data_IF_718181053968
#
_entry.id   IF_718181053968
#
_cell.length_a   1.000
_cell.length_b   1.000
_cell.length_c   1.000
_cell.angle_alpha   90.00
_cell.angle_beta   90.00
_cell.angle_gamma   90.00
#
_symmetry.space_group_name_H-M   'P 1'
#
loop_
_entity.id
_entity.type
_entity.pdbx_description
1 polymer ?
#
# COMPACT_ATOMS: atom_id res chain seq x y z
N UNK A 1 16.10 -7.10 -7.68
CA UNK A 1 14.35 -6.91 -7.41
C UNK A 1 14.72 -5.81 -6.31
N UNK A 2 14.11 -4.71 -7.16
CA UNK A 2 13.94 -3.48 -6.34
C UNK A 2 13.42 -3.68 -5.12
N UNK A 3 13.37 -3.02 -3.86
CA UNK A 3 13.54 -3.42 -2.39
C UNK A 3 13.71 -4.97 -2.00
N UNK A 4 14.37 -5.75 -2.61
CA UNK A 4 15.31 -6.74 -2.16
C UNK A 4 16.08 -7.06 -0.56
N UNK A 5 16.47 -6.20 -0.01
CA UNK A 5 16.60 -6.01 1.08
C UNK A 5 15.56 -5.64 2.16
N UNK A 6 14.89 -4.38 1.86
CA UNK A 6 13.37 -4.08 2.63
C UNK A 6 12.89 -5.90 2.97
N UNK A 7 12.39 -6.55 1.75
CA UNK A 7 12.18 -7.69 2.11
C UNK A 7 12.65 -8.67 2.57
N UNK A 8 13.69 -8.66 2.92
CA UNK A 8 14.55 -9.73 3.63
C UNK A 8 14.42 -9.24 5.23
N UNK A 9 14.50 -7.77 5.37
CA UNK A 9 13.87 -7.23 6.39
C UNK A 9 12.19 -7.51 7.07
N UNK A 10 11.81 -7.30 6.12
CA UNK A 10 10.16 -7.81 6.16
C UNK A 10 9.90 -8.93 6.51
N UNK A 11 10.19 -9.82 5.84
CA UNK A 11 10.06 -11.07 6.30
C UNK A 11 11.02 -11.57 7.16
N UNK A 12 11.56 -11.06 7.97
CA UNK A 12 12.52 -11.67 9.38
C UNK A 12 11.72 -10.70 10.14
N UNK A 13 10.52 -9.62 10.72
CA UNK A 13 10.02 -9.00 11.54
C UNK A 13 9.23 -10.48 12.14
N UNK A 14 9.31 -10.43 13.67
CA UNK A 14 8.34 -11.61 13.98
C UNK A 14 7.20 -11.54 14.95
N UNK A 15 7.47 -9.93 15.15
CA UNK A 15 6.63 -9.31 16.65
C UNK A 15 6.67 -7.56 15.73
N UNK A 16 5.39 -6.85 15.78
CA UNK A 16 5.61 -5.42 15.52
C UNK A 16 6.37 -4.66 16.63
N UNK A 17 6.34 -4.94 18.00
CA UNK A 17 6.74 -4.94 18.86
C UNK A 17 8.16 -4.10 18.89
N UNK A 18 8.85 -4.81 18.16
CA UNK A 18 10.50 -4.40 17.91
C UNK A 18 10.54 -3.41 17.05
N UNK A 19 10.42 -2.28 17.74
CA UNK A 19 10.43 -0.93 17.53
C UNK A 19 11.89 -0.41 16.35
N UNK A 20 13.29 -1.06 16.96
CA UNK A 20 14.18 -0.74 16.42
C UNK A 20 14.41 -1.47 15.08
N UNK A 21 13.58 -2.37 14.97
CA UNK A 21 13.69 -3.53 13.44
C UNK A 21 12.42 -2.93 12.64
N UNK A 22 11.30 -2.04 13.14
CA UNK A 22 10.25 -1.57 12.33
C UNK A 22 10.88 -0.07 12.15
N UNK A 23 11.89 0.84 12.54
CA UNK A 23 12.37 1.91 12.30
C UNK A 23 13.39 1.30 11.47
N UNK A 24 14.27 0.64 11.05
CA UNK A 24 15.52 0.23 10.30
C UNK A 24 14.54 -0.50 9.12
N UNK A 25 13.46 -1.03 8.93
CA UNK A 25 13.00 -1.32 7.88
C UNK A 25 11.85 -0.10 6.69
N UNK A 26 11.78 0.47 7.99
CA UNK A 26 11.08 2.08 7.69
C UNK A 26 12.19 2.96 6.74
N UNK A 27 13.26 3.09 7.53
CA UNK A 27 14.30 3.89 6.86
C UNK A 27 15.34 3.02 5.81
N UNK A 28 14.83 1.76 5.56
CA UNK A 28 15.37 1.19 4.62
C UNK A 28 14.44 1.52 3.27
N UNK A 29 13.04 1.77 3.35
CA UNK A 29 11.71 1.70 2.80
C UNK A 29 11.70 3.26 1.99
N UNK A 30 13.24 4.35 2.76
CA UNK A 30 12.90 5.52 2.37
C UNK A 30 13.83 5.89 1.82
N UNK A 31 14.94 5.07 1.88
CA UNK A 31 16.16 5.04 0.93
C UNK A 31 15.70 4.48 -0.31
N UNK A 32 14.95 3.25 -0.63
CA UNK A 32 14.65 3.26 -1.97
C UNK A 32 13.76 4.01 -2.18
N UNK A 33 12.55 4.78 -1.69
CA UNK A 33 11.83 5.12 -2.23
C UNK A 33 12.11 6.41 -2.66
N UNK A 34 13.37 6.94 -2.10
CA UNK A 34 13.75 8.43 -2.48
C UNK A 34 14.36 7.86 -4.06
N UNK A 35 14.77 6.67 -4.66
CA UNK A 35 15.38 6.47 -6.04
C UNK A 35 14.39 6.12 -6.84
N UNK A 36 12.86 6.42 -6.20
CA UNK A 36 11.71 5.93 -7.21
C UNK A 36 11.55 7.21 -8.21
N UNK A 37 11.09 6.80 -9.62
CA UNK A 37 10.61 7.78 -10.22
C UNK A 37 8.92 7.24 -10.75
N UNK A 38 7.85 8.09 -10.66
CA UNK A 38 6.75 7.37 -11.26
C UNK A 38 6.79 7.23 -12.77
N UNK A 39 7.66 7.98 -13.89
CA UNK A 39 7.95 7.64 -15.07
C UNK A 39 8.24 6.12 -15.37
N UNK A 40 8.89 5.85 -14.76
CA UNK A 40 10.24 4.83 -14.73
C UNK A 40 9.21 3.54 -14.52
N UNK A 41 8.10 3.71 -13.39
CA UNK A 41 7.08 2.72 -13.18
C UNK A 41 5.98 3.05 -14.04
N UNK A 42 5.55 3.76 -14.28
CA UNK A 42 4.86 4.06 -15.83
C UNK A 42 4.75 3.26 -17.08
N UNK A 43 6.05 3.50 -17.21
CA UNK A 43 6.23 3.06 -18.27
C UNK A 43 6.46 1.48 -18.50
N UNK A 44 7.33 0.96 -17.50
CA UNK A 44 7.47 -0.43 -17.19
C UNK A 44 5.55 -1.24 -17.11
N UNK A 45 4.84 -0.11 -16.45
CA UNK A 45 3.38 -1.19 -16.09
C UNK A 45 2.53 -0.67 -17.21
N UNK A 46 2.47 0.19 -17.72
CA UNK A 46 1.67 0.14 -19.21
C UNK A 46 1.73 -0.81 -20.50
N UNK A 47 2.89 -1.01 -20.51
CA UNK A 47 3.16 -2.35 -21.18
C UNK A 47 2.93 -3.82 -20.70
N UNK A 48 2.23 -3.89 -19.39
CA UNK A 48 1.97 -4.94 -19.11
C UNK A 48 0.22 -4.90 -18.75
N UNK A 49 -0.23 -3.94 -18.93
CA UNK A 49 -2.05 -3.42 -18.74
C UNK A 49 -2.59 -4.19 -19.31
N UNK A 50 -3.37 -5.07 -19.13
CA UNK A 50 -4.57 -5.69 -19.90
C UNK A 50 -5.84 -4.73 -19.58
N UNK A 51 -6.08 -4.18 -20.98
CA UNK A 51 -7.43 -3.24 -20.75
C UNK A 51 -8.49 -4.30 -21.03
N UNK A 52 -8.24 -5.55 -21.13
CA UNK A 52 -10.16 -6.39 -21.16
C UNK A 52 -10.40 -6.46 -19.84
N UNK A 53 -8.87 -6.21 -18.84
CA UNK A 53 -9.10 -7.32 -17.20
C UNK A 53 -9.18 -6.00 -16.32
N UNK A 54 -9.45 -4.67 -17.16
CA UNK A 54 -9.15 -3.52 -16.44
C UNK A 54 -10.80 -3.16 -15.64
N UNK A 55 -10.84 -3.10 -14.39
CA UNK A 55 -12.12 -2.69 -13.45
C UNK A 55 -12.67 -1.35 -12.81
N UNK A 56 -13.78 -1.32 -12.71
CA UNK A 56 -13.96 0.47 -12.24
C UNK A 56 -14.92 0.54 -10.77
N UNK A 57 -14.69 1.29 -9.95
CA UNK A 57 -15.21 0.85 -8.50
C UNK A 57 -15.91 2.59 -7.82
N UNK A 58 -16.77 2.03 -7.14
CA UNK A 58 -17.32 4.13 -6.99
C UNK A 58 -16.53 4.18 -5.50
N UNK A 59 -16.01 2.97 -4.59
CA UNK A 59 -15.94 2.91 -3.26
C UNK A 59 -14.59 1.95 -3.68
N UNK A 60 -13.42 2.46 -1.91
CA UNK A 60 -11.85 1.49 -2.38
C UNK A 60 -12.40 0.06 -2.32
N UNK A 61 -13.29 -0.80 -2.69
CA UNK A 61 -13.72 -2.07 -2.96
C UNK A 61 -12.53 -3.03 -2.83
N UNK A 62 -11.20 -2.87 -3.13
CA UNK A 62 -10.21 -3.60 -3.11
C UNK A 62 -9.48 -3.18 -1.82
N UNK A 63 -9.83 -2.06 -1.00
CA UNK A 63 -8.71 -1.71 0.06
C UNK A 63 -9.31 -0.23 0.87
N UNK A 64 -10.57 -0.73 1.92
CA UNK A 64 -11.01 -0.18 3.02
C UNK A 64 -11.73 1.09 2.62
N UNK A 65 -12.51 1.78 4.06
CA UNK A 65 -13.40 3.10 3.89
C UNK A 65 -13.17 4.02 4.32
N UNK A 66 -11.77 4.27 4.65
CA UNK A 66 -10.86 5.68 4.94
C UNK A 66 -9.88 5.94 3.06
N UNK A 67 -10.48 6.94 2.10
CA UNK A 67 -10.19 7.27 1.21
C UNK A 67 -8.63 7.99 1.30
N UNK A 68 -7.25 7.57 1.86
CA UNK A 68 -5.85 6.86 2.01
C UNK A 68 -6.08 5.45 2.46
N UNK A 69 -5.48 4.91 1.90
CA UNK A 69 -4.68 3.17 1.92
C UNK A 69 -5.49 3.07 3.75
N UNK A 70 -6.19 1.40 3.36
CA UNK A 70 -5.81 1.00 4.47
C UNK A 70 -6.92 -0.53 4.60
N UNK A 71 -5.93 -1.65 4.49
CA UNK A 71 -6.67 -2.79 4.34
C UNK A 71 -8.01 -3.31 5.14
N UNK A 72 -8.83 -4.14 4.32
CA UNK A 72 -9.78 -4.66 4.82
C UNK A 72 -9.77 -5.81 4.11
N UNK A 73 -9.58 -7.11 4.27
CA UNK A 73 -9.94 -8.81 3.48
C UNK A 73 -10.08 -8.69 1.93
N UNK A 74 -8.68 -8.77 1.57
CA UNK A 74 -8.82 -8.75 -0.01
C UNK A 74 -9.57 -9.99 0.00
N UNK A 75 -10.03 -11.12 0.57
CA UNK A 75 -10.43 -12.07 0.28
C UNK A 75 -11.91 -11.64 -0.24
N UNK A 76 -12.96 -11.06 0.31
CA UNK A 76 -14.14 -10.53 -0.56
C UNK A 76 -13.29 -9.71 -1.70
N UNK A 77 -12.68 -9.08 -1.52
CA UNK A 77 -12.07 -8.05 -2.80
C UNK A 77 -11.63 -8.39 -4.04
N UNK A 78 -11.24 -9.59 -4.18
CA UNK A 78 -10.73 -10.31 -5.48
C UNK A 78 -12.13 -11.53 -5.34
N UNK A 79 -12.52 -11.73 -4.57
CA UNK A 79 -13.96 -12.21 -4.78
C UNK A 79 -15.17 -11.38 -5.42
N UNK A 80 -14.88 -10.41 -5.15
CA UNK A 80 -16.16 -9.38 -5.39
C UNK A 80 -15.85 -8.39 -6.96
N UNK A 81 -14.16 -8.72 -7.39
CA UNK A 81 -13.99 -8.27 -8.65
C UNK A 81 -14.36 -9.23 -9.76
N UNK A 82 -14.07 -10.72 -9.21
CA UNK A 82 -14.55 -11.49 -10.21
C UNK A 82 -15.79 -11.91 -9.75
N UNK A 83 -16.90 -11.57 -9.24
CA UNK A 83 -17.88 -11.48 -8.68
C UNK A 83 -19.14 -10.33 -8.88
N UNK A 84 -18.90 -9.35 -9.92
CA UNK A 84 -19.27 -8.38 -10.30
C UNK A 84 -19.63 -7.06 -9.88
N UNK A 85 -19.28 -7.11 -8.99
CA UNK A 85 -19.36 -5.91 -7.86
C UNK A 85 -18.97 -4.43 -8.59
N UNK A 86 -17.64 -4.75 -9.08
CA UNK A 86 -17.02 -4.02 -10.10
C UNK A 86 -17.53 -3.78 -11.01
N UNK A 87 -17.73 -2.17 -12.00
CA UNK A 87 -18.24 -2.78 -13.25
C UNK A 87 -17.20 -2.94 -14.16
N UNK A 88 -17.59 -3.41 -15.05
CA UNK A 88 -16.76 -3.12 -16.54
C UNK A 88 -16.65 -2.12 -17.42
N UNK A 89 -17.60 -0.73 -16.61
CA UNK A 89 -18.28 0.74 -17.35
C UNK A 89 -17.66 1.50 -16.00
N UNK A 90 -17.48 2.73 -16.66
CA UNK A 90 -16.63 4.27 -16.03
C UNK A 90 -17.41 4.65 -15.46
N UNK A 91 -19.08 4.89 -15.62
CA UNK A 91 -19.59 5.73 -15.17
C UNK A 91 -19.84 5.71 -13.94
N UNK A 92 -19.46 7.00 -13.05
CA UNK A 92 -19.26 7.53 -11.95
C UNK A 92 -18.20 6.79 -11.20
N UNK A 93 -17.10 6.28 -11.97
CA UNK A 93 -16.05 5.31 -10.83
C UNK A 93 -15.04 6.47 -10.48
N UNK A 94 -15.02 6.15 -9.16
CA UNK A 94 -13.80 7.60 -8.19
C UNK A 94 -12.32 6.23 -8.67
N UNK A 95 -12.49 4.76 -8.45
CA UNK A 95 -11.21 3.83 -8.92
C UNK A 95 -11.35 3.16 -10.09
N UNK A 96 -10.02 3.31 -10.67
CA UNK A 96 -9.66 2.45 -11.89
C UNK A 96 -8.52 1.07 -11.79
N UNK A 97 -9.07 0.06 -11.53
CA UNK A 97 -7.68 -0.89 -11.59
C UNK A 97 -7.37 -1.55 -12.48
N UNK A 98 -6.41 -1.31 -12.93
CA UNK A 98 -5.29 -2.04 -13.82
C UNK A 98 -5.00 -3.47 -13.91
N UNK A 99 -5.02 -4.86 -14.23
CA UNK A 99 -4.41 -6.02 -13.99
C UNK A 99 -3.66 -6.38 -15.28
N UNK A 100 -2.78 -7.27 -15.09
CA UNK A 100 -1.80 -7.98 -16.05
C UNK A 100 -2.62 -8.82 -16.59
N UNK A 101 -2.23 -9.99 -17.72
CA UNK A 101 -2.69 -11.05 -18.07
C UNK A 101 -3.13 -12.59 -17.13
N UNK A 102 -1.90 -12.35 -16.20
CA UNK A 102 -2.39 -13.21 -14.61
C UNK A 102 -3.37 -12.39 -14.20
N UNK A 103 -4.13 -11.61 -14.40
CA UNK A 103 -5.19 -10.91 -13.31
C UNK A 103 -4.25 -10.50 -12.03
N UNK A 104 -3.12 -10.56 -11.92
CA UNK A 104 -2.31 -9.68 -10.79
C UNK A 104 -2.95 -7.64 -10.86
N UNK A 105 -3.44 -7.56 -10.15
CA UNK A 105 -3.52 -5.88 -9.71
C UNK A 105 -1.84 -4.33 -9.74
N UNK A 106 -1.87 -4.22 -10.97
CA UNK A 106 -0.57 -3.32 -11.53
C UNK A 106 -0.81 -1.95 -11.35
N UNK A 107 -1.56 -1.56 -11.41
CA UNK A 107 -2.18 0.04 -11.01
C UNK A 107 -3.68 0.27 -9.96
N UNK A 108 -3.21 1.22 -9.63
CA UNK A 108 -4.57 1.33 -9.26
C UNK A 108 -4.79 3.06 -9.57
N UNK A 109 -5.84 3.76 -9.87
CA UNK A 109 -6.25 5.27 -9.83
C UNK A 109 -7.23 5.63 -8.93
N UNK A 110 -7.13 6.44 -8.23
CA UNK A 110 -8.07 6.77 -7.16
C UNK A 110 -8.13 8.58 -7.52
N UNK A 111 -9.44 8.57 -8.49
CA UNK A 111 -10.13 10.30 -8.97
C UNK A 111 -9.85 11.49 -7.73
N UNK A 112 -11.21 10.69 -7.20
CA UNK A 112 -11.17 11.85 -5.77
C UNK A 112 -10.23 12.19 -4.86
N UNK A 113 -9.21 11.66 -4.64
CA UNK A 113 -8.37 11.51 -3.80
C UNK A 113 -6.69 12.15 -4.72
N UNK A 114 -6.67 11.89 -6.16
CA UNK A 114 -5.52 12.13 -7.19
C UNK A 114 -4.57 11.80 -6.86
N UNK A 115 -4.76 10.76 -6.84
CA UNK A 115 -3.53 9.45 -6.63
C UNK A 115 -3.08 8.50 -7.61
N UNK A 116 -2.27 7.54 -7.39
CA UNK A 116 -2.01 6.53 -8.64
C UNK A 116 -1.09 5.59 -8.06
N UNK A 117 -1.03 4.73 -8.02
CA UNK A 117 -0.87 3.40 -6.76
C UNK A 117 -0.23 2.33 -7.83
N UNK A 118 0.94 2.01 -8.32
CA UNK A 118 1.41 1.29 -9.25
C UNK A 118 2.04 0.03 -8.13
N UNK A 119 2.03 -1.55 -8.57
CA UNK A 119 2.05 -2.85 -8.43
C UNK A 119 3.33 -3.16 -8.69
N UNK A 120 3.89 -3.78 -7.80
CA UNK A 120 5.41 -4.60 -8.13
C UNK A 120 5.16 -5.49 -7.33
N UNK A 121 5.78 -6.66 -8.18
CA UNK A 121 5.37 -8.33 -7.09
C UNK A 121 6.54 -9.21 -7.62
N UNK A 122 6.61 -9.81 -6.37
CA UNK A 122 7.57 -10.47 -5.69
C UNK A 122 7.40 -11.84 -5.40
N UNK A 123 6.76 -12.65 -6.01
CA UNK A 123 6.17 -14.34 -5.71
C UNK A 123 4.37 -13.74 -5.01
N UNK A 124 4.60 -14.22 -3.83
CA UNK A 124 3.53 -13.64 -2.80
C UNK A 124 3.56 -11.94 -2.32
N UNK A 125 4.90 -11.13 -2.20
CA UNK A 125 4.60 -10.12 -2.19
C UNK A 125 4.38 -9.11 -2.78
N UNK A 126 3.59 -8.20 -2.36
CA UNK A 126 2.72 -7.33 -3.41
C UNK A 126 3.68 -6.35 -3.32
N UNK A 127 3.93 -4.74 -3.44
CA UNK A 127 4.60 -3.27 -2.94
C UNK A 127 4.11 -2.60 -3.64
N UNK A 128 3.00 -1.70 -3.23
CA UNK A 128 2.54 -0.72 -3.90
C UNK A 128 3.04 0.89 -3.43
N UNK A 129 3.17 1.04 -4.51
CA UNK A 129 4.23 2.74 -4.36
C UNK A 129 3.22 3.66 -5.29
N UNK A 130 2.23 4.66 -4.15
CA UNK A 130 1.21 5.74 -4.28
C UNK A 130 1.70 7.30 -4.50
N UNK A 131 1.76 7.47 -5.53
CA UNK A 131 2.03 9.08 -5.95
C UNK A 131 0.71 9.95 -5.63
N UNK A 132 0.86 11.03 -5.83
CA UNK A 132 0.20 12.18 -6.24
C UNK A 132 -0.11 12.58 -7.40
N UNK A 133 -1.61 12.29 -8.00
CA UNK A 133 -1.29 12.55 -9.69
C UNK A 133 -0.74 14.21 -10.32
N UNK A 134 -0.61 15.16 -9.25
CA UNK A 134 -0.16 16.56 -9.62
C UNK A 134 1.27 16.92 -9.21
N UNK A 135 1.69 15.65 -8.23
CA UNK A 135 2.91 15.73 -7.79
C UNK A 135 3.61 14.08 -7.93
N UNK A 136 3.86 14.01 -9.47
CA UNK A 136 4.71 12.23 -9.39
C UNK A 136 6.25 12.18 -8.68
N UNK A 137 6.82 13.60 -8.43
CA UNK A 137 7.94 13.35 -8.06
C UNK A 137 8.42 12.47 -6.72
N UNK A 138 7.56 12.48 -5.92
CA UNK A 138 7.45 12.03 -4.52
C UNK A 138 6.48 10.90 -3.87
N UNK A 139 7.07 9.55 -3.47
CA UNK A 139 5.84 8.44 -3.14
C UNK A 139 5.44 9.43 -2.00
N UNK A 140 4.21 9.50 -2.06
CA UNK A 140 2.60 9.66 -0.61
C UNK A 140 2.70 8.62 0.08
N UNK A 141 2.97 7.28 -0.27
CA UNK A 141 3.06 6.13 0.87
C UNK A 141 3.11 5.25 -0.06
N UNK A 142 4.08 3.68 0.67
CA UNK A 142 4.23 2.38 0.28
C UNK A 142 3.90 1.75 1.31
N UNK A 143 3.07 0.20 0.68
CA UNK A 143 2.55 -0.53 1.30
C UNK A 143 3.61 -1.90 0.88
N UNK A 144 3.72 -2.69 1.60
CA UNK A 144 4.40 -4.20 1.24
C UNK A 144 3.30 -5.29 1.90
N UNK A 145 2.88 -6.15 1.45
CA UNK A 145 1.59 -6.70 2.04
C UNK A 145 2.27 -8.85 1.36
N UNK A 146 2.27 -9.59 2.42
CA UNK A 146 2.63 -10.54 2.58
C UNK A 146 1.12 -11.75 1.87
N UNK A 147 0.97 -12.03 0.79
CA UNK A 147 -0.35 -12.75 0.21
C UNK A 147 -0.05 -13.86 0.98
N UNK A 148 -1.12 -14.95 1.14
CA UNK A 148 -1.28 -16.16 1.04
C UNK A 148 -1.51 -16.73 -0.45
N UNK A 149 -1.58 -18.11 -0.40
CA UNK A 149 -2.53 -18.55 -1.86
C UNK A 149 -3.40 -18.54 -2.01
N UNK A 150 -4.63 -17.41 -1.21
CA UNK A 150 -5.90 -17.41 -1.56
C UNK A 150 -5.82 -15.48 -1.79
N UNK A 151 -4.53 -14.64 -1.77
CA UNK A 151 -4.44 -13.54 -1.92
C UNK A 151 -4.81 -12.91 -0.52
N UNK A 152 -5.19 -13.13 0.17
CA UNK A 152 -5.01 -12.67 2.19
C UNK A 152 -4.31 -12.12 1.93
N UNK A 153 -3.76 -10.73 2.62
CA UNK A 153 -2.30 -10.70 3.48
C UNK A 153 -2.54 -11.07 4.84
N UNK A 154 -1.18 -12.13 4.81
CA UNK A 154 -0.81 -12.18 6.36
C UNK A 154 0.04 -11.65 7.06
N UNK A 155 0.61 -10.57 6.57
CA UNK A 155 1.36 -9.75 6.89
C UNK A 155 1.66 -8.39 6.13
N UNK A 156 1.43 -7.04 6.65
CA UNK A 156 1.45 -6.14 5.65
C UNK A 156 2.16 -4.90 6.66
N UNK A 157 3.04 -4.29 5.71
CA UNK A 157 3.20 -2.51 6.15
C UNK A 157 3.02 -2.06 5.56
N UNK A 158 2.64 -0.35 6.09
CA UNK A 158 2.41 0.92 5.08
C UNK A 158 3.04 1.40 5.78
N UNK A 159 3.70 2.43 5.19
CA UNK A 159 4.12 4.17 5.52
C UNK A 159 3.26 4.94 4.62
N UNK A 160 2.97 5.94 5.08
CA UNK A 160 2.62 7.42 4.68
C UNK A 160 3.38 8.68 5.01
N UNK A 161 3.73 9.29 4.38
CA UNK A 161 4.20 10.66 4.48
C UNK A 161 3.32 11.81 4.65
N UNK A 162 2.55 12.48 5.46
CA UNK A 162 1.73 13.16 5.59
C UNK A 162 2.44 14.42 5.52
N UNK A 163 2.37 15.38 4.75
CA UNK A 163 2.77 16.89 4.70
C UNK A 163 2.00 17.65 5.42
N UNK A 164 2.13 18.55 7.01
CA UNK A 164 1.37 19.28 7.35
C UNK A 164 1.93 20.79 7.03
N UNK A 165 0.97 21.48 7.17
CA UNK A 165 1.76 23.00 6.65
C UNK A 165 2.57 23.84 7.35
N UNK A 166 3.12 23.26 8.58
CA UNK A 166 3.42 23.63 9.73
C UNK A 166 4.73 23.14 10.50
N UNK A 167 4.39 21.85 10.03
CA UNK A 167 5.08 20.60 10.66
C UNK A 167 5.70 19.93 9.73
N UNK A 168 7.27 19.83 9.45
CA UNK A 168 7.42 18.77 8.20
C UNK A 168 7.65 17.52 8.62
N UNK A 169 5.98 17.00 7.87
CA UNK A 169 5.60 15.66 8.13
C UNK A 169 5.36 15.30 9.17
N UNK A 170 4.43 14.12 9.21
CA UNK A 170 3.86 12.53 9.99
C UNK A 170 4.24 11.85 9.11
N UNK A 171 4.83 10.86 10.01
CA UNK A 171 5.17 9.29 9.32
C UNK A 171 3.88 8.54 9.85
N UNK A 172 2.69 7.73 9.23
CA UNK A 172 2.04 6.67 10.02
C UNK A 172 2.31 5.56 9.17
N UNK A 173 2.70 4.92 9.85
CA UNK A 173 3.12 3.61 10.02
C UNK A 173 2.08 2.42 10.30
N UNK A 174 1.78 1.38 9.50
CA UNK A 174 0.29 0.24 10.01
C UNK A 174 1.04 -1.07 9.72
N UNK A 175 1.11 -1.65 10.61
CA UNK A 175 1.20 -3.26 10.70
C UNK A 175 -0.22 -4.03 10.42
N UNK A 176 -0.14 -4.86 9.81
CA UNK A 176 -0.91 -5.62 9.66
C UNK A 176 -0.09 -7.21 9.89
N UNK A 177 -0.55 -8.32 11.43
CA UNK A 177 -0.37 -9.12 11.26
C UNK A 177 -1.69 -10.14 11.13
N UNK A 178 -1.69 -10.92 10.28
CA UNK A 178 -3.16 -11.83 10.17
C UNK A 178 -2.71 -13.44 10.44
N UNK A 179 -2.90 -13.99 11.46
CA UNK A 179 -2.52 -15.56 11.92
C UNK A 179 -3.80 -15.96 12.08
N UNK A 180 -3.96 -17.62 11.88
CA UNK A 180 -5.07 -18.64 11.35
C UNK A 180 -5.93 -17.68 13.19
N UNK A 181 -5.20 -17.61 14.38
CA UNK A 181 -5.78 -17.42 15.88
C UNK A 181 -6.46 -15.85 16.06
N UNK A 182 -5.72 -14.89 15.00
CA UNK A 182 -5.91 -13.53 15.47
C UNK A 182 -5.30 -12.62 14.85
N UNK A 183 -6.10 -11.91 14.35
CA UNK A 183 -5.63 -10.68 13.13
C UNK A 183 -5.61 -9.35 14.44
N UNK A 184 -4.69 -8.92 14.41
CA UNK A 184 -4.13 -7.78 14.68
C UNK A 184 -3.28 -6.67 14.02
N UNK A 185 -4.07 -5.30 13.97
CA UNK A 185 -3.87 -4.75 13.11
C UNK A 185 -3.40 -3.07 14.05
N UNK A 186 -1.65 -3.05 14.44
CA UNK A 186 -1.33 -1.87 14.87
C UNK A 186 -0.82 -1.06 13.94
N UNK A 187 -1.43 0.38 14.67
CA UNK A 187 -0.52 1.46 13.84
C UNK A 187 0.11 2.33 14.87
N UNK A 188 1.05 2.31 14.02
CA UNK A 188 1.84 3.78 14.62
C UNK A 188 2.22 5.32 14.26
N UNK A 189 1.67 6.25 14.36
CA UNK A 189 1.55 7.69 14.02
C UNK A 189 3.16 8.68 14.76
N UNK A 190 4.46 8.68 13.74
CA UNK A 190 5.06 9.35 14.27
C UNK A 190 4.97 10.89 13.57
N UNK A 191 5.01 11.82 14.52
CA UNK A 191 5.32 13.42 14.46
C UNK A 191 6.94 13.21 14.17
N UNK A 192 7.69 14.19 12.88
CA UNK A 192 8.64 14.23 12.49
C UNK A 192 9.08 15.67 12.43
N UNK A 193 10.16 16.33 13.28
CA UNK A 193 10.70 17.16 13.07
C UNK A 193 11.52 17.60 11.73
N UNK A 194 11.97 19.12 10.90
CA UNK A 194 12.47 19.46 9.75
C UNK A 194 14.11 18.70 9.96
N UNK A 195 14.92 18.21 10.89
CA UNK A 195 15.77 17.30 10.65
C UNK A 195 16.04 15.89 11.32
N UNK A 196 14.54 15.77 10.29
CA UNK A 196 14.48 14.31 10.80
C UNK A 196 14.49 13.59 12.32
N UNK A 197 14.03 14.24 13.48
CA UNK A 197 13.86 13.73 14.68
C UNK A 197 12.60 13.65 14.64
N UNK A 198 11.89 12.16 15.47
CA UNK A 198 10.67 11.82 15.94
C UNK A 198 9.98 12.89 16.99
N UNK A 199 9.41 13.76 16.86
CA UNK A 199 8.81 14.39 17.97
C UNK A 199 7.54 13.95 19.13
N UNK A 200 6.89 13.07 18.48
CA UNK A 200 5.90 12.31 19.34
C UNK A 200 5.48 10.97 18.70
N UNK A 201 5.03 10.43 19.07
CA UNK A 201 5.00 8.49 18.61
C UNK A 201 3.74 8.42 19.85
N UNK A 202 2.47 7.92 18.77
CA UNK A 202 1.32 7.55 19.02
C UNK A 202 1.08 6.14 18.59
N UNK A 203 0.60 5.37 19.40
CA UNK A 203 0.17 3.44 19.05
C UNK A 203 -1.06 3.04 19.39
N UNK A 204 -1.33 2.57 18.36
CA UNK A 204 -3.07 1.95 19.01
C UNK A 204 -3.06 0.72 17.59
N UNK A 205 -3.64 -0.48 19.08
CA UNK A 205 -3.90 -1.75 18.52
C UNK A 205 -5.15 -2.14 18.49
N UNK A 206 -5.57 -2.53 17.55
CA UNK A 206 -7.01 -2.96 16.97
C UNK A 206 -7.01 -4.56 16.86
N UNK A 207 -7.93 -5.16 18.04
CA UNK A 207 -8.21 -6.86 17.52
C UNK A 207 -9.25 -6.75 16.19
N UNK A 208 -8.87 -7.58 15.07
CA UNK A 208 -9.85 -7.70 14.15
C UNK A 208 -10.82 -8.80 14.03
N UNK A 209 -11.83 -8.66 14.49
CA UNK A 209 -12.64 -9.68 14.71
C UNK A 209 -13.02 -10.41 12.86
#
# INVERSE_FOLDING_TARGET
MRFSQVFKQFLQLKDAENVLAVESLVSSIEVEAATLKASELSQRINEQIDETQRRYGKSAKLLGPLGYFCPFIYEKAYANVTRGKITKKATEATFIYDFNCEKKPIRIINNDLNTISYCDWAKDLAIYITFNKRDLSVPKAITLAILDDCGIPIKEIYIQWIVFPQIRGCIRIGFLENTKKQKTFIIYEAVIDDKEQILAIASKTYDVD
#
